data_IF_251615230091
#
_entry.id   IF_251615230091
#
_cell.length_a   1.000
_cell.length_b   1.000
_cell.length_c   1.000
_cell.angle_alpha   90.00
_cell.angle_beta   90.00
_cell.angle_gamma   90.00
#
_symmetry.space_group_name_H-M   'P 1'
#
loop_
_entity.id
_entity.type
_entity.pdbx_description
1 polymer ?
#
# COMPACT_ATOMS: atom_id res chain seq x y z
N UNK A 1 6.42 14.13 -0.36
CA UNK A 1 5.99 12.50 -0.22
C UNK A 1 6.59 12.54 1.31
N UNK A 2 5.91 11.43 1.65
CA UNK A 2 6.22 10.89 3.19
C UNK A 2 7.25 10.70 3.61
N UNK A 3 8.22 10.23 2.97
CA UNK A 3 9.83 10.13 3.91
C UNK A 3 10.28 11.07 4.04
N UNK A 4 10.17 12.86 3.12
CA UNK A 4 10.71 13.64 3.28
C UNK A 4 9.91 14.71 4.74
N UNK A 5 8.42 13.85 4.92
CA UNK A 5 8.00 14.69 5.98
C UNK A 5 7.59 13.70 7.69
N UNK A 6 8.54 12.34 7.50
CA UNK A 6 8.47 11.41 8.62
C UNK A 6 9.24 11.90 10.17
N UNK A 7 10.48 12.05 9.80
CA UNK A 7 11.24 12.79 11.19
C UNK A 7 9.95 13.66 11.83
N UNK A 8 9.20 14.74 10.94
CA UNK A 8 9.12 16.30 11.61
C UNK A 8 7.47 15.57 12.12
N UNK A 9 6.75 14.24 11.21
CA UNK A 9 5.62 13.61 11.93
C UNK A 9 5.66 13.22 13.13
N UNK A 10 7.03 12.53 13.63
CA UNK A 10 7.61 11.77 15.02
C UNK A 10 7.50 12.63 15.45
N UNK A 11 8.03 13.46 15.26
CA UNK A 11 8.18 14.96 16.75
C UNK A 11 6.97 15.45 17.02
N UNK A 12 5.73 15.68 15.92
CA UNK A 12 4.81 16.23 15.98
C UNK A 12 4.02 15.08 16.87
N UNK A 13 3.56 14.20 16.60
CA UNK A 13 3.00 12.85 17.70
C UNK A 13 4.02 12.99 19.01
N UNK A 14 5.34 12.51 18.97
CA UNK A 14 5.63 12.46 20.06
C UNK A 14 5.44 14.08 21.56
N UNK A 15 5.60 15.56 20.41
CA UNK A 15 4.92 16.43 21.44
C UNK A 15 3.30 16.01 21.51
N UNK A 16 2.58 16.08 21.10
CA UNK A 16 1.10 15.50 20.78
C UNK A 16 0.63 14.12 21.92
N UNK A 17 1.52 13.70 22.79
CA UNK A 17 1.99 12.30 23.29
C UNK A 17 0.98 11.44 22.87
N UNK A 18 1.28 11.16 21.37
CA UNK A 18 0.41 10.13 20.68
C UNK A 18 1.60 9.44 20.62
N UNK A 19 1.62 8.59 21.29
CA UNK A 19 2.83 7.52 21.42
C UNK A 19 2.66 5.85 20.18
N UNK A 20 1.32 5.67 20.03
CA UNK A 20 1.04 4.93 19.39
C UNK A 20 1.58 5.34 17.96
N UNK A 21 1.10 6.33 17.64
CA UNK A 21 1.76 6.92 16.19
C UNK A 21 3.41 7.47 15.69
N UNK A 22 3.95 7.65 17.17
CA UNK A 22 5.02 8.29 16.76
C UNK A 22 5.70 6.60 17.01
N UNK A 23 5.83 5.35 17.76
CA UNK A 23 6.06 4.01 17.03
C UNK A 23 5.96 3.47 15.92
N UNK A 24 4.56 3.91 15.25
CA UNK A 24 4.36 3.41 13.93
C UNK A 24 5.35 4.31 12.99
N UNK A 25 4.96 5.63 13.17
CA UNK A 25 6.05 6.41 12.01
C UNK A 25 7.76 5.79 12.15
N UNK A 26 8.01 6.19 13.36
CA UNK A 26 9.55 5.51 13.51
C UNK A 26 9.56 3.78 12.96
N UNK A 27 8.76 2.97 12.72
CA UNK A 27 8.81 1.57 11.97
C UNK A 27 8.60 1.75 10.56
N UNK A 28 7.74 3.04 10.23
CA UNK A 28 7.90 3.63 8.66
C UNK A 28 9.19 4.26 8.43
N UNK A 29 9.75 5.02 9.00
CA UNK A 29 11.29 5.20 8.83
C UNK A 29 12.24 4.58 8.70
N UNK A 30 12.23 3.42 9.23
CA UNK A 30 13.35 2.62 9.13
C UNK A 30 12.62 1.71 8.24
N UNK A 31 11.45 1.60 7.49
CA UNK A 31 11.39 0.70 6.47
C UNK A 31 11.97 1.63 5.19
N UNK A 32 11.63 2.67 5.56
CA UNK A 32 12.36 3.42 4.33
C UNK A 32 13.56 3.71 4.24
N UNK A 33 14.51 3.70 5.44
CA UNK A 33 16.02 3.55 5.22
C UNK A 33 16.25 2.16 4.69
N UNK A 34 15.44 0.89 5.36
CA UNK A 34 16.13 0.08 5.07
C UNK A 34 16.29 -0.47 3.07
N UNK A 35 15.17 0.56 2.53
CA UNK A 35 14.91 0.45 1.42
C UNK A 35 16.03 1.45 0.73
N UNK A 36 16.58 2.59 0.68
CA UNK A 36 17.81 3.36 0.67
C UNK A 36 18.76 2.67 0.75
N UNK A 37 19.08 2.36 1.96
CA UNK A 37 20.80 1.32 2.26
C UNK A 37 20.57 0.58 1.42
N UNK A 38 19.66 -0.39 0.77
CA UNK A 38 19.68 -1.74 0.00
C UNK A 38 20.46 -1.65 -1.03
N UNK A 39 21.25 -2.79 -1.37
CA UNK A 39 22.23 -2.97 -2.10
C UNK A 39 21.76 -2.77 -3.45
N UNK A 40 21.89 -1.89 -4.55
CA UNK A 40 21.07 -1.44 -5.33
C UNK A 40 19.71 -1.21 -5.40
N UNK A 41 19.51 -0.44 -4.39
CA UNK A 41 18.21 0.93 -4.10
C UNK A 41 18.15 1.30 -5.31
N UNK A 42 16.76 1.73 -5.93
CA UNK A 42 16.45 2.91 -7.05
C UNK A 42 15.91 4.00 -5.77
N UNK A 43 15.93 5.18 -6.45
CA UNK A 43 15.27 6.21 -5.47
C UNK A 43 14.17 6.09 -5.15
N UNK A 44 13.99 6.56 -3.71
CA UNK A 44 12.70 6.13 -3.23
C UNK A 44 11.61 7.45 -3.74
N UNK A 45 10.66 6.65 -4.44
CA UNK A 45 9.31 7.58 -5.09
C UNK A 45 8.01 7.47 -4.17
N UNK A 46 7.38 8.30 -4.38
CA UNK A 46 5.72 8.24 -4.03
C UNK A 46 5.40 6.41 -4.54
N UNK A 47 5.30 6.01 -5.68
CA UNK A 47 4.66 4.65 -5.40
C UNK A 47 5.60 3.55 -4.63
N UNK A 48 7.15 4.06 -4.77
CA UNK A 48 7.46 2.96 -3.61
C UNK A 48 7.37 3.03 -2.45
N UNK A 49 7.06 4.13 -1.57
CA UNK A 49 6.49 4.64 -0.39
C UNK A 49 5.09 3.71 -0.12
N UNK A 50 4.43 4.02 -0.94
CA UNK A 50 2.74 3.09 -1.09
C UNK A 50 3.03 1.90 -1.09
N UNK A 51 3.99 1.50 -1.69
CA UNK A 51 4.21 -0.17 -2.16
C UNK A 51 5.16 -0.83 -0.52
N UNK A 52 6.06 -0.04 0.08
CA UNK A 52 6.19 -0.45 1.14
C UNK A 52 5.20 -0.26 2.74
N UNK A 53 4.53 0.60 2.59
CA UNK A 53 3.16 1.01 3.78
C UNK A 53 2.49 -0.68 3.69
N UNK A 54 1.95 -0.51 2.04
CA UNK A 54 1.04 -1.76 1.87
C UNK A 54 2.17 -2.93 2.58
N UNK A 55 2.74 -2.88 2.22
CA UNK A 55 3.48 -4.89 2.61
C UNK A 55 3.69 -4.32 4.44
N UNK A 56 3.73 -3.38 4.63
CA UNK A 56 3.96 -3.24 6.29
C UNK A 56 2.56 -3.83 6.72
N UNK A 57 1.42 -2.96 5.38
CA UNK A 57 0.31 -3.45 6.66
C UNK A 57 -0.34 -5.01 6.11
N UNK A 58 -0.11 -5.44 5.08
CA UNK A 58 0.22 -7.06 4.67
C UNK A 58 0.74 -8.08 6.13
N UNK A 59 1.62 -7.74 6.21
CA UNK A 59 2.48 -8.50 7.09
C UNK A 59 1.65 -8.37 8.57
N UNK A 60 1.05 -7.09 8.83
CA UNK A 60 0.45 -7.25 10.17
C UNK A 60 -0.93 -8.05 9.61
N UNK A 61 -1.39 -8.28 8.99
CA UNK A 61 -2.88 -8.55 8.62
C UNK A 61 -2.34 -10.31 8.68
N UNK A 62 -1.35 -10.67 8.03
CA UNK A 62 -0.19 -12.12 8.48
C UNK A 62 -0.41 -12.89 9.86
N UNK A 63 0.55 -11.78 10.40
CA UNK A 63 0.32 -11.79 12.09
C UNK A 63 -1.19 -11.96 12.69
N UNK A 64 -2.07 -11.11 12.31
CA UNK A 64 -3.46 -11.49 13.28
C UNK A 64 -3.46 -12.27 12.72
N UNK A 65 -3.78 -13.47 11.77
CA UNK A 65 -4.30 -14.85 11.24
C UNK A 65 -3.74 -15.32 12.52
N UNK A 66 -2.12 -15.26 12.42
CA UNK A 66 -1.36 -16.02 13.77
C UNK A 66 -1.82 -16.14 14.71
N UNK A 67 -1.38 -15.26 14.96
CA UNK A 67 -2.73 -14.60 16.63
C UNK A 67 -3.72 -15.06 17.27
N UNK A 68 -4.47 -15.03 15.96
CA UNK A 68 -6.26 -15.43 16.31
C UNK A 68 -6.12 -16.89 16.62
N UNK A 69 -5.32 -17.64 15.73
CA UNK A 69 -4.81 -19.36 15.55
C UNK A 69 -4.39 -19.31 16.76
N UNK A 70 -3.65 -18.73 17.71
CA UNK A 70 -3.49 -19.02 19.10
C UNK A 70 -3.82 -18.38 20.04
N UNK A 71 -5.49 -17.72 19.80
CA UNK A 71 -6.32 -17.06 20.71
C UNK A 71 -5.32 -16.08 21.70
N UNK A 72 -4.41 -14.87 20.69
CA UNK A 72 -3.54 -14.09 21.47
C UNK A 72 -4.15 -12.66 20.86
N UNK A 73 -5.28 -12.84 21.33
CA UNK A 73 -6.03 -11.44 20.94
C UNK A 73 -5.96 -10.00 21.26
N UNK A 74 -5.46 -10.44 22.39
CA UNK A 74 -4.35 -9.12 22.94
C UNK A 74 -3.26 -8.26 21.76
N UNK A 75 -2.60 -9.32 20.84
CA UNK A 75 -1.40 -9.13 20.38
C UNK A 75 -2.46 -8.52 19.00
N UNK A 76 -3.63 -9.15 18.55
CA UNK A 76 -4.48 -8.59 17.45
C UNK A 76 -5.19 -7.24 17.25
N UNK A 77 -5.36 -7.02 18.36
CA UNK A 77 -5.73 -5.53 18.73
C UNK A 77 -4.40 -4.48 18.77
N UNK A 78 -3.57 -5.02 18.95
CA UNK A 78 -2.22 -3.77 18.79
C UNK A 78 -1.51 -3.95 17.04
N UNK A 79 -1.55 -5.02 16.23
CA UNK A 79 -1.60 -5.11 15.07
C UNK A 79 -2.61 -4.04 14.28
N UNK A 80 -4.02 -4.38 14.58
CA UNK A 80 -5.13 -3.78 14.28
C UNK A 80 -4.88 -2.58 14.62
N UNK A 81 -4.57 -1.87 15.22
CA UNK A 81 -4.25 -0.50 15.84
C UNK A 81 -3.06 -0.11 14.35
N UNK A 82 -1.72 -0.93 14.74
CA UNK A 82 -1.19 0.06 13.31
C UNK A 82 -1.19 0.03 12.44
N UNK A 83 -2.41 -1.32 11.83
CA UNK A 83 -2.82 -1.02 10.53
C UNK A 83 -3.85 0.40 10.13
N UNK A 84 -4.42 0.72 11.31
CA UNK A 84 -5.04 1.81 11.14
C UNK A 84 -3.98 3.18 10.71
N UNK A 85 -3.33 2.96 11.59
CA UNK A 85 -2.30 4.36 11.44
C UNK A 85 -1.42 4.35 10.17
N UNK A 86 -1.26 3.23 9.76
CA UNK A 86 -0.35 3.12 8.65
C UNK A 86 -1.20 3.45 7.58
N UNK A 87 -2.75 2.95 7.53
CA UNK A 87 -3.19 2.96 6.41
C UNK A 87 -3.87 4.61 6.43
N UNK A 88 -4.19 5.20 7.58
CA UNK A 88 -4.16 6.75 7.33
C UNK A 88 -3.31 7.70 6.22
N UNK A 89 -2.46 7.04 6.12
CA UNK A 89 -1.13 7.32 5.50
C UNK A 89 -1.06 7.11 3.97
N UNK A 90 -1.77 5.59 3.50
CA UNK A 90 -2.42 5.54 2.41
C UNK A 90 -3.12 6.18 1.50
N UNK A 91 -2.94 6.71 0.36
CA UNK A 91 -3.99 7.19 -0.17
C UNK A 91 -5.20 6.28 -0.63
N UNK A 92 -6.82 6.67 -0.51
CA UNK A 92 -7.40 6.04 -0.80
C UNK A 92 -7.27 4.63 -2.46
N UNK A 93 -7.92 3.31 -1.83
CA UNK A 93 -7.49 2.37 -2.82
C UNK A 93 -8.83 3.05 -3.92
N UNK A 94 -8.06 2.73 -4.78
CA UNK A 94 -8.96 2.78 -5.94
C UNK A 94 -9.85 1.83 -6.08
N UNK A 95 -11.79 1.66 -6.50
CA UNK A 95 -12.72 1.19 -6.36
C UNK A 95 -13.05 0.25 -7.69
N UNK A 96 -13.47 -0.84 -7.59
CA UNK A 96 -14.22 -1.17 -8.96
C UNK A 96 -14.55 -0.14 -10.29
N UNK A 97 -15.53 0.73 -9.61
CA UNK A 97 -15.63 2.11 -10.09
C UNK A 97 -14.33 2.62 -11.30
N UNK A 98 -13.52 3.11 -10.50
CA UNK A 98 -12.14 4.01 -10.70
C UNK A 98 -11.53 3.08 -11.87
N UNK A 99 -11.34 1.79 -11.52
CA UNK A 99 -10.49 0.74 -11.95
C UNK A 99 -11.81 0.64 -13.42
N UNK A 100 -12.71 0.46 -13.54
CA UNK A 100 -14.26 0.29 -14.77
C UNK A 100 -13.52 1.63 -15.67
N UNK A 101 -13.60 2.56 -15.12
CA UNK A 101 -13.52 4.10 -15.57
C UNK A 101 -12.57 4.02 -16.42
N UNK A 102 -11.45 3.53 -15.99
CA UNK A 102 -9.80 3.55 -16.12
C UNK A 102 -9.93 2.84 -17.36
N UNK A 103 -10.36 1.31 -17.50
CA UNK A 103 -10.56 0.87 -18.36
C UNK A 103 -11.12 1.21 -19.78
N UNK A 104 -12.67 2.06 -19.73
CA UNK A 104 -13.25 2.49 -20.49
C UNK A 104 -12.77 3.19 -21.14
N UNK A 105 -11.92 3.70 -20.40
CA UNK A 105 -11.21 5.88 -21.23
C UNK A 105 -10.03 5.19 -21.76
N UNK A 106 -9.22 4.47 -21.69
CA UNK A 106 -7.96 4.47 -22.27
C UNK A 106 -8.43 3.03 -23.06
N UNK A 107 -9.07 2.14 -23.28
CA UNK A 107 -9.42 1.03 -23.64
C UNK A 107 -10.73 0.74 -24.35
N UNK A 108 -11.55 1.48 -24.95
CA UNK A 108 -13.23 1.25 -25.19
C UNK A 108 -13.60 0.50 -25.80
N UNK A 109 -12.92 -0.03 -26.63
CA UNK A 109 -12.83 -1.33 -28.23
C UNK A 109 -12.63 -2.66 -27.03
N UNK A 110 -12.05 -2.21 -25.81
CA UNK A 110 -11.43 -3.45 -25.14
C UNK A 110 -9.64 -4.08 -25.22
N UNK A 111 -9.42 -4.65 -24.61
CA UNK A 111 -8.19 -5.22 -24.55
C UNK A 111 -7.83 -6.18 -25.43
N UNK A 112 -6.74 -6.25 -26.05
CA UNK A 112 -6.34 -7.54 -26.79
C UNK A 112 -5.48 -8.39 -25.97
N UNK A 113 -5.67 -10.19 -26.09
CA UNK A 113 -4.80 -10.40 -25.11
C UNK A 113 -3.54 -10.59 -24.95
N UNK A 114 -2.62 -9.86 -26.05
CA UNK A 114 -1.33 -10.05 -25.68
C UNK A 114 -0.72 -8.62 -25.02
N UNK A 115 -1.74 -7.80 -25.17
CA UNK A 115 -1.59 -6.57 -24.23
C UNK A 115 -2.09 -6.76 -22.31
N UNK A 116 -2.45 -7.63 -22.40
CA UNK A 116 -2.88 -8.05 -20.92
C UNK A 116 -1.92 -7.30 -19.95
N UNK A 117 -0.65 -7.82 -19.72
CA UNK A 117 0.67 -7.48 -18.75
C UNK A 117 0.33 -6.13 -18.85
N UNK A 118 0.70 -5.69 -20.15
CA UNK A 118 1.06 -4.74 -20.26
C UNK A 118 -0.13 -3.50 -19.80
N UNK A 119 -1.11 -3.83 -20.18
CA UNK A 119 -2.06 -2.82 -19.27
C UNK A 119 -2.45 -3.07 -17.98
N UNK A 120 -1.84 -3.79 -17.43
CA UNK A 120 -2.01 -4.32 -15.86
C UNK A 120 -1.01 -2.96 -15.26
N UNK A 121 0.29 -3.47 -15.51
CA UNK A 121 1.20 -2.76 -15.39
C UNK A 121 0.78 -0.81 -15.82
N UNK A 122 0.19 -0.25 -16.77
CA UNK A 122 0.12 0.67 -17.07
C UNK A 122 -0.93 1.66 -15.68
N UNK A 123 -1.95 0.04 -15.57
CA UNK A 123 -3.29 0.46 -14.62
C UNK A 123 -2.79 0.77 -12.96
N UNK A 124 -1.84 0.03 -12.69
CA UNK A 124 -1.06 0.13 -11.76
C UNK A 124 -0.31 1.43 -11.69
N UNK A 125 0.39 1.89 -12.47
CA UNK A 125 0.84 3.48 -12.22
C UNK A 125 -0.28 4.86 -12.40
N UNK A 126 -1.06 4.35 -13.36
CA UNK A 126 -2.66 5.40 -13.05
C UNK A 126 -3.71 4.96 -12.03
N UNK A 127 -3.63 4.39 -11.70
CA UNK A 127 -4.28 3.87 -10.17
C UNK A 127 -2.95 3.64 -8.90
N UNK A 128 -2.24 4.13 -8.27
CA UNK A 128 -1.78 4.33 -7.35
C UNK A 128 -2.30 3.34 -6.31
N UNK A 129 -1.91 1.88 -5.61
CA UNK A 129 -2.16 1.29 -4.66
C UNK A 129 -3.44 0.37 -5.01
N UNK A 130 -3.78 -0.10 -6.17
CA UNK A 130 -4.94 -0.75 -7.10
C UNK A 130 -4.38 -2.37 -6.98
N UNK A 131 -5.74 -3.04 -6.48
CA UNK A 131 -5.17 -4.45 -5.62
C UNK A 131 -5.34 -5.26 -7.15
N UNK A 132 -3.53 -5.46 -7.25
CA UNK A 132 -3.13 -6.51 -8.24
C UNK A 132 -4.39 -7.72 -8.65
N UNK A 133 -4.87 -8.25 -7.75
CA UNK A 133 -5.81 -9.00 -8.12
C UNK A 133 -7.14 -8.62 -9.35
N UNK A 134 -7.88 -7.16 -8.38
CA UNK A 134 -8.48 -6.72 -9.23
C UNK A 134 -8.36 -6.03 -10.24
N UNK A 135 -6.87 -6.00 -10.84
CA UNK A 135 -6.47 -5.08 -12.07
C UNK A 135 -6.47 -6.70 -13.22
N UNK A 136 -6.12 -7.48 -12.86
CA UNK A 136 -6.04 -8.78 -13.83
C UNK A 136 -7.69 -9.46 -14.10
N UNK A 137 -8.57 -9.23 -12.80
CA UNK A 137 -10.03 -9.74 -13.08
C UNK A 137 -10.64 -8.83 -13.70
N UNK A 138 -10.47 -7.28 -13.98
CA UNK A 138 -11.23 -6.53 -14.70
C UNK A 138 -10.57 -6.46 -16.23
N UNK A 139 -9.05 -6.86 -16.44
CA UNK A 139 -8.90 -6.84 -17.64
C UNK A 139 -8.98 -7.97 -18.55
N UNK A 140 -9.37 -9.25 -18.03
CA UNK A 140 -9.55 -10.38 -17.99
C UNK A 140 -11.02 -10.08 -18.59
N UNK A 141 -11.86 -9.68 -18.13
CA UNK A 141 -12.94 -8.97 -18.53
C UNK A 141 -13.91 -8.15 -19.73
N UNK A 142 -12.46 -7.41 -19.80
CA UNK A 142 -12.57 -6.54 -21.13
C UNK A 142 -11.53 -6.78 -22.06
N UNK A 143 -11.31 -8.68 -22.53
CA UNK A 143 -10.38 -8.70 -23.52
C UNK A 143 -11.79 -9.25 -24.34
N UNK A 144 -11.03 -8.71 -25.78
CA UNK A 144 -11.68 -9.15 -27.05
C UNK A 144 -11.12 -10.43 -27.82
#
# INVERSE_FOLDING_TARGET
>A
MINEKITEMIMTATKNRETDKAAVYKLIKNEFLKYKTAKNAKPLDESTEIALLQKMVKQREDSIISFKEGNRLDLVENEEKEIKIISELLPAVPTVEDVTNWILANYPEGISKDKMGFVIKEMKIALPGVDGKMCADFVKKSLI
#
